data_IF_394969414419
#
_entry.id   IF_394969414419
#
_cell.length_a   1.000
_cell.length_b   1.000
_cell.length_c   1.000
_cell.angle_alpha   90.00
_cell.angle_beta   90.00
_cell.angle_gamma   90.00
#
_symmetry.space_group_name_H-M   'P 1'
#
loop_
_entity.id
_entity.type
_entity.pdbx_description
1 polymer ?
#
# COMPACT_ATOMS: atom_id res chain seq x y z
N UNK A 1 38.96 26.30 15.05
CA UNK A 1 39.73 27.15 14.87
C UNK A 1 40.83 27.64 13.25
N UNK A 2 39.93 28.05 12.19
CA UNK A 2 40.69 28.80 11.26
C UNK A 2 39.30 28.57 10.28
N UNK A 3 39.10 29.98 9.94
CA UNK A 3 38.52 30.47 8.51
C UNK A 3 38.82 30.54 7.31
N UNK A 4 37.76 30.41 6.01
CA UNK A 4 38.51 30.78 5.11
C UNK A 4 36.95 30.15 4.02
N UNK A 5 35.85 30.98 3.60
CA UNK A 5 35.60 32.08 3.10
C UNK A 5 36.72 32.39 2.07
N UNK A 6 36.25 32.57 1.34
CA UNK A 6 34.90 33.21 0.05
C UNK A 6 35.16 32.68 -1.15
N UNK A 7 34.53 32.99 -2.75
CA UNK A 7 33.28 33.77 -2.65
C UNK A 7 32.12 33.43 -3.86
N UNK A 8 31.02 33.67 -3.86
CA UNK A 8 30.03 33.39 -5.04
C UNK A 8 29.83 34.62 -6.00
N UNK A 9 30.10 34.08 -7.28
CA UNK A 9 29.98 35.61 -8.04
C UNK A 9 28.36 35.42 -8.47
N UNK A 10 27.87 36.47 -8.36
CA UNK A 10 26.59 37.02 -8.44
C UNK A 10 26.80 38.24 -9.70
N UNK A 11 26.25 37.88 -10.79
CA UNK A 11 26.30 38.94 -11.60
C UNK A 11 24.92 39.65 -11.81
N UNK A 12 24.70 41.30 -11.32
CA UNK A 12 23.65 41.91 -11.90
C UNK A 12 24.17 42.17 -12.81
N UNK A 13 23.41 42.37 -13.62
CA UNK A 13 22.94 43.38 -14.84
C UNK A 13 21.98 44.69 -14.65
N UNK A 14 22.40 45.59 -14.99
CA UNK A 14 22.25 46.40 -14.63
C UNK A 14 21.37 47.43 -16.48
N UNK A 15 20.46 47.61 -16.44
CA UNK A 15 19.86 48.13 -17.43
C UNK A 15 20.38 49.86 -17.14
N UNK A 16 20.85 50.09 -18.20
CA UNK A 16 19.99 51.69 -19.41
C UNK A 16 20.16 51.66 -20.38
N UNK A 17 19.07 52.76 -20.83
CA UNK A 17 18.51 53.06 -22.16
C UNK A 17 19.71 53.76 -22.96
N UNK A 18 19.29 53.76 -24.28
CA UNK A 18 18.84 54.47 -25.21
C UNK A 18 19.88 55.47 -25.90
N UNK A 19 21.05 55.25 -26.87
CA UNK A 19 21.15 56.22 -27.73
C UNK A 19 21.63 56.07 -29.33
N UNK A 20 20.04 55.98 -30.27
CA UNK A 20 20.22 55.67 -31.55
C UNK A 20 21.32 56.62 -32.73
N UNK A 21 22.11 55.83 -33.30
CA UNK A 21 22.73 55.79 -34.60
C UNK A 21 22.16 55.35 -35.49
N UNK A 22 21.60 55.12 -36.35
CA UNK A 22 21.57 54.54 -37.39
C UNK A 22 22.67 54.63 -38.74
N UNK A 23 23.07 53.31 -39.42
CA UNK A 23 23.22 52.97 -40.71
C UNK A 23 23.23 51.75 -41.08
N UNK A 24 23.08 51.24 -42.42
CA UNK A 24 22.03 50.30 -42.63
C UNK A 24 22.36 48.84 -43.06
N UNK A 25 22.00 47.65 -42.80
CA UNK A 25 21.60 46.03 -43.62
C UNK A 25 22.81 45.09 -43.43
N UNK A 26 22.58 44.62 -42.59
CA UNK A 26 22.43 42.89 -43.05
C UNK A 26 21.72 42.32 -42.00
N UNK A 27 20.36 41.90 -42.56
CA UNK A 27 18.90 40.57 -42.26
C UNK A 27 19.92 39.84 -42.05
N UNK A 28 20.60 39.18 -40.53
CA UNK A 28 20.56 38.16 -40.41
C UNK A 28 19.44 37.46 -39.61
N UNK A 29 18.88 36.28 -40.62
CA UNK A 29 17.56 36.01 -39.92
C UNK A 29 17.74 35.40 -38.49
N UNK A 30 16.41 35.75 -37.52
CA UNK A 30 16.68 35.41 -36.63
C UNK A 30 16.15 33.16 -36.65
N UNK A 31 16.01 32.48 -37.83
CA UNK A 31 15.66 31.63 -37.60
C UNK A 31 16.99 30.72 -37.38
N UNK A 32 18.13 31.41 -37.17
CA UNK A 32 19.50 30.19 -37.26
C UNK A 32 19.92 30.14 -35.76
N UNK A 33 19.68 31.09 -34.83
CA UNK A 33 19.30 30.64 -33.09
C UNK A 33 18.79 29.76 -32.72
N UNK A 34 17.41 29.92 -32.91
CA UNK A 34 16.79 29.15 -32.61
C UNK A 34 16.91 27.71 -33.45
N UNK A 35 17.39 27.85 -34.62
CA UNK A 35 17.82 25.70 -34.91
C UNK A 35 18.89 25.24 -33.95
N UNK A 36 20.05 26.20 -33.52
CA UNK A 36 21.38 25.52 -33.08
C UNK A 36 20.77 25.04 -31.73
N UNK A 37 19.73 25.95 -30.93
CA UNK A 37 19.21 25.51 -29.68
C UNK A 37 18.92 24.12 -29.52
N UNK A 38 17.93 23.92 -30.86
CA UNK A 38 16.75 22.63 -30.91
C UNK A 38 17.47 21.69 -31.50
N UNK A 39 18.72 21.70 -32.28
CA UNK A 39 19.78 20.49 -32.39
C UNK A 39 20.62 20.01 -31.25
N UNK A 40 20.75 20.73 -30.32
CA UNK A 40 21.79 20.85 -29.49
C UNK A 40 20.63 19.65 -28.17
N UNK A 41 19.36 20.17 -27.89
CA UNK A 41 18.30 19.80 -27.39
C UNK A 41 18.52 18.21 -28.05
N UNK A 42 18.38 17.99 -29.37
CA UNK A 42 17.96 16.92 -30.20
C UNK A 42 19.27 15.70 -30.31
N UNK A 43 20.20 16.45 -29.83
CA UNK A 43 21.61 15.63 -29.73
C UNK A 43 21.64 14.87 -28.02
N UNK A 44 21.42 15.84 -27.10
CA UNK A 44 21.69 15.37 -25.88
C UNK A 44 20.15 14.29 -25.66
N UNK A 45 18.65 14.54 -26.39
CA UNK A 45 17.63 13.66 -26.15
C UNK A 45 18.45 12.13 -26.84
N UNK A 46 18.82 12.29 -28.18
CA UNK A 46 19.59 11.15 -28.69
C UNK A 46 20.47 10.29 -27.59
N UNK A 47 21.42 11.40 -26.95
CA UNK A 47 22.00 10.15 -26.07
C UNK A 47 21.65 9.82 -25.04
N UNK A 48 20.50 10.58 -24.04
CA UNK A 48 19.70 10.15 -23.12
C UNK A 48 19.13 8.59 -23.44
N UNK A 49 18.45 8.77 -24.85
CA UNK A 49 17.77 7.67 -25.70
C UNK A 49 19.28 6.42 -25.63
N UNK A 50 19.67 6.15 -26.15
CA UNK A 50 20.75 5.79 -26.47
C UNK A 50 21.00 4.75 -25.19
N UNK A 51 21.17 5.72 -24.15
CA UNK A 51 21.51 5.53 -22.56
C UNK A 51 20.63 4.80 -21.92
N UNK A 52 19.39 4.71 -22.34
CA UNK A 52 18.26 4.35 -21.60
C UNK A 52 18.07 2.62 -22.84
N UNK A 53 17.87 2.73 -23.97
CA UNK A 53 18.44 1.46 -25.04
C UNK A 53 19.37 0.61 -24.03
N UNK A 54 20.65 1.12 -23.83
CA UNK A 54 21.27 -0.16 -22.99
C UNK A 54 20.91 -0.67 -21.79
N UNK A 55 20.42 0.34 -21.07
CA UNK A 55 20.25 0.23 -19.44
C UNK A 55 19.25 -0.92 -19.93
N UNK A 56 18.19 -0.83 -20.70
CA UNK A 56 16.92 -1.93 -20.69
C UNK A 56 17.80 -2.93 -21.20
N UNK A 57 18.65 -3.17 -22.11
CA UNK A 57 19.33 -4.11 -22.42
C UNK A 57 19.71 -5.32 -21.29
N UNK A 58 20.59 -4.45 -20.41
CA UNK A 58 21.23 -4.54 -19.28
C UNK A 58 20.24 -5.60 -18.45
N UNK A 59 19.18 -4.87 -18.04
CA UNK A 59 18.42 -5.39 -17.48
C UNK A 59 17.70 -6.42 -17.99
N UNK A 60 17.61 -6.62 -19.41
CA UNK A 60 16.45 -7.88 -19.85
C UNK A 60 17.62 -9.08 -19.58
N UNK A 61 19.05 -8.77 -19.84
CA UNK A 61 20.20 -10.26 -19.83
C UNK A 61 19.93 -10.28 -18.47
N UNK A 62 19.95 -9.02 -17.37
CA UNK A 62 20.22 -9.61 -15.52
C UNK A 62 18.71 -10.25 -15.61
N UNK A 63 17.83 -10.28 -16.03
CA UNK A 63 16.34 -10.96 -16.02
C UNK A 63 16.32 -12.83 -16.33
N UNK A 64 17.58 -12.53 -17.52
CA UNK A 64 17.42 -13.82 -18.07
C UNK A 64 18.17 -14.54 -17.18
N UNK A 65 19.72 -14.30 -16.69
CA UNK A 65 20.73 -14.50 -15.95
C UNK A 65 19.81 -14.93 -14.59
N UNK A 66 18.50 -13.68 -13.73
CA UNK A 66 18.44 -13.90 -12.76
C UNK A 66 16.95 -15.34 -12.11
N UNK A 67 16.74 -15.65 -13.78
CA UNK A 67 15.79 -16.88 -13.84
C UNK A 67 16.50 -18.12 -13.91
N UNK A 68 18.08 -18.28 -13.49
CA UNK A 68 18.65 -19.47 -13.45
C UNK A 68 19.42 -19.17 -12.05
N UNK A 69 19.46 -18.28 -11.06
CA UNK A 69 19.61 -18.65 -9.69
C UNK A 69 19.09 -19.84 -8.47
N UNK A 70 19.88 -20.79 -8.05
CA UNK A 70 19.70 -21.97 -7.25
C UNK A 70 18.44 -20.80 -6.22
N UNK A 71 19.15 -20.05 -5.44
CA UNK A 71 18.46 -19.59 -4.29
C UNK A 71 16.76 -19.05 -4.85
N UNK A 72 16.06 -19.47 -4.49
CA UNK A 72 14.37 -18.88 -4.88
C UNK A 72 14.36 -17.34 -4.35
N UNK A 73 14.97 -17.01 -3.06
CA UNK A 73 14.62 -15.19 -2.48
C UNK A 73 15.52 -14.72 -3.37
N UNK A 74 16.76 -15.11 -4.04
CA UNK A 74 17.43 -13.69 -4.67
C UNK A 74 16.73 -14.02 -6.07
N UNK A 75 16.15 -15.23 -6.41
CA UNK A 75 15.44 -15.30 -7.46
C UNK A 75 14.41 -14.43 -7.58
N UNK A 76 13.77 -14.41 -6.61
CA UNK A 76 11.90 -13.47 -6.15
C UNK A 76 12.56 -12.43 -6.46
N UNK A 77 13.24 -11.69 -5.39
CA UNK A 77 13.59 -10.31 -5.24
C UNK A 77 14.09 -9.42 -6.58
N UNK A 78 14.71 -10.51 -7.19
CA UNK A 78 15.84 -9.70 -8.44
C UNK A 78 15.03 -9.50 -9.33
N UNK A 79 13.89 -10.56 -9.73
CA UNK A 79 12.96 -10.66 -10.96
C UNK A 79 12.08 -9.29 -10.59
N UNK A 80 11.58 -8.89 -9.47
CA UNK A 80 10.56 -8.32 -9.06
C UNK A 80 11.27 -6.23 -8.68
N UNK A 81 12.56 -6.56 -8.28
CA UNK A 81 12.68 -5.02 -9.08
C UNK A 81 13.22 -5.49 -9.83
N UNK A 82 13.56 -6.21 -11.22
CA UNK A 82 14.08 -5.72 -12.69
C UNK A 82 12.54 -5.20 -13.49
N UNK A 83 11.52 -6.13 -13.18
CA UNK A 83 9.98 -6.07 -13.20
C UNK A 83 9.69 -4.20 -12.62
N UNK A 84 9.85 -4.03 -11.50
CA UNK A 84 9.48 -2.78 -11.20
C UNK A 84 9.89 -1.34 -12.22
N UNK A 85 11.18 -1.83 -12.43
CA UNK A 85 12.28 -0.65 -13.27
C UNK A 85 11.93 -0.51 -14.50
N UNK A 86 11.47 -1.94 -15.25
CA UNK A 86 11.09 -2.16 -16.17
C UNK A 86 9.49 -1.87 -16.85
N UNK A 87 8.42 -1.88 -15.72
CA UNK A 87 7.66 -1.47 -15.87
C UNK A 87 7.22 -0.06 -16.88
N UNK A 88 7.97 0.96 -16.82
CA UNK A 88 7.08 2.19 -18.06
C UNK A 88 8.18 2.25 -19.24
N UNK A 89 8.31 0.74 -19.23
CA UNK A 89 9.58 0.72 -20.89
C UNK A 89 8.83 -0.55 -21.61
N UNK A 90 8.45 -1.77 -21.10
CA UNK A 90 7.73 -2.66 -21.47
C UNK A 90 7.10 -3.20 -20.37
N UNK A 91 5.57 -2.78 -19.95
CA UNK A 91 4.61 -3.33 -18.93
C UNK A 91 4.17 -4.84 -19.19
N UNK A 92 4.50 -5.20 -20.64
CA UNK A 92 4.04 -6.57 -20.56
C UNK A 92 5.40 -7.92 -20.14
N UNK A 93 5.93 -7.70 -20.38
CA UNK A 93 7.84 -7.80 -20.07
C UNK A 93 7.69 -7.58 -18.68
N UNK A 94 7.57 -6.72 -17.99
CA UNK A 94 7.01 -6.67 -16.47
C UNK A 94 6.13 -7.30 -15.86
N UNK A 95 5.16 -7.51 -16.40
CA UNK A 95 3.82 -8.86 -15.53
C UNK A 95 4.63 -9.94 -15.99
N UNK A 96 4.80 -10.15 -16.90
CA UNK A 96 6.21 -11.71 -16.96
C UNK A 96 6.96 -11.84 -15.53
N UNK A 97 7.57 -10.77 -15.64
CA UNK A 97 8.63 -11.07 -14.46
C UNK A 97 8.04 -11.07 -13.52
N UNK A 98 7.06 -9.89 -12.85
CA UNK A 98 6.14 -10.53 -11.74
C UNK A 98 5.56 -11.03 -11.05
N UNK A 99 5.07 -12.48 -12.44
CA UNK A 99 4.57 -13.85 -12.19
C UNK A 99 5.64 -14.87 -11.93
N UNK A 100 6.78 -14.54 -12.56
CA UNK A 100 8.06 -15.44 -12.26
C UNK A 100 8.30 -15.22 -10.81
N UNK A 101 8.78 -14.02 -10.87
CA UNK A 101 9.10 -13.59 -8.84
C UNK A 101 8.11 -14.15 -8.45
N UNK A 102 6.70 -14.28 -8.14
CA UNK A 102 5.37 -14.76 -7.97
C UNK A 102 5.78 -16.28 -7.28
N UNK A 103 6.31 -17.31 -8.34
CA UNK A 103 7.05 -18.68 -8.46
C UNK A 103 8.04 -18.70 -7.61
N UNK A 104 8.53 -17.73 -7.87
CA UNK A 104 9.90 -18.45 -7.32
C UNK A 104 9.62 -18.19 -5.46
N UNK A 105 8.91 -16.64 -5.31
CA UNK A 105 8.45 -16.12 -3.64
C UNK A 105 7.69 -17.20 -3.56
N UNK A 106 6.56 -18.13 -3.92
CA UNK A 106 5.60 -19.25 -3.51
C UNK A 106 6.55 -20.62 -2.85
N UNK A 107 7.89 -20.76 -4.09
CA UNK A 107 8.93 -22.01 -3.61
C UNK A 107 9.32 -21.62 -1.97
N UNK A 108 10.08 -20.41 -2.54
CA UNK A 108 11.10 -19.85 -1.33
C UNK A 108 10.30 -19.25 0.07
N UNK A 109 9.04 -19.35 -0.09
CA UNK A 109 7.79 -19.06 1.07
C UNK A 109 7.76 -20.71 1.74
N UNK A 110 7.16 -21.72 1.11
CA UNK A 110 7.35 -23.12 1.23
C UNK A 110 8.48 -23.79 1.98
N UNK A 111 9.66 -23.53 1.06
CA UNK A 111 10.62 -24.46 1.95
C UNK A 111 10.94 -23.53 3.24
N UNK A 112 11.24 -22.39 3.22
CA UNK A 112 10.81 -21.64 4.99
C UNK A 112 10.14 -21.67 6.02
N UNK A 113 8.88 -22.31 5.78
CA UNK A 113 7.87 -22.86 6.24
C UNK A 113 8.31 -24.51 7.19
N UNK A 114 8.65 -25.25 5.58
CA UNK A 114 9.05 -26.68 6.10
C UNK A 114 10.37 -26.85 6.84
N UNK A 115 10.98 -25.53 6.83
CA UNK A 115 12.81 -25.64 7.61
C UNK A 115 12.41 -25.13 8.84
N UNK A 116 11.35 -24.28 9.11
CA UNK A 116 10.80 -23.57 10.51
C UNK A 116 10.31 -24.52 11.46
N UNK A 117 9.04 -25.68 10.08
CA UNK A 117 8.57 -27.14 10.87
C UNK A 117 9.82 -27.94 11.60
N UNK A 118 10.68 -27.89 10.69
CA UNK A 118 11.42 -28.94 11.57
C UNK A 118 12.51 -28.61 12.34
N UNK A 119 12.76 -27.06 12.49
CA UNK A 119 13.25 -26.19 13.46
C UNK A 119 12.18 -26.20 14.91
N UNK A 120 11.03 -26.26 14.50
CA UNK A 120 9.78 -26.54 15.95
C UNK A 120 10.08 -27.72 16.15
N UNK A 121 9.63 -29.17 15.41
CA UNK A 121 10.56 -30.55 16.25
C UNK A 121 11.39 -30.44 16.80
N UNK A 122 12.25 -30.30 16.01
CA UNK A 122 13.67 -30.48 17.04
C UNK A 122 14.14 -29.68 18.65
N UNK A 123 13.23 -28.05 18.45
CA UNK A 123 13.55 -27.73 19.30
C UNK A 123 12.21 -27.96 20.88
N UNK A 124 11.07 -28.25 20.17
CA UNK A 124 10.22 -28.85 21.12
C UNK A 124 10.80 -30.29 21.76
N UNK A 125 11.10 -30.95 20.94
CA UNK A 125 12.01 -31.94 21.66
C UNK A 125 13.17 -31.46 22.32
N UNK A 126 13.97 -30.51 22.41
CA UNK A 126 14.94 -30.46 22.77
C UNK A 126 14.78 -28.97 24.50
N UNK A 127 13.85 -28.18 24.41
CA UNK A 127 13.94 -27.04 25.13
C UNK A 127 12.88 -26.52 25.76
N UNK A 128 11.50 -26.99 25.23
CA UNK A 128 10.21 -26.63 25.84
C UNK A 128 9.09 -25.16 25.73
N UNK A 129 10.44 -23.80 25.26
CA UNK A 129 10.45 -22.61 25.56
C UNK A 129 10.63 -22.38 23.69
N UNK A 130 9.64 -21.59 22.84
CA UNK A 130 10.09 -21.62 21.80
C UNK A 130 9.67 -19.93 21.45
N UNK A 131 10.87 -18.90 21.19
CA UNK A 131 10.60 -17.49 20.27
C UNK A 131 10.94 -17.76 18.64
N UNK A 132 9.99 -18.32 17.87
CA UNK A 132 10.20 -18.46 16.44
C UNK A 132 10.41 -16.71 16.00
N UNK A 133 11.38 -16.49 14.90
CA UNK A 133 11.57 -15.20 14.36
C UNK A 133 10.27 -15.95 12.78
N UNK A 134 9.66 -15.08 13.18
CA UNK A 134 8.59 -15.49 11.32
C UNK A 134 9.85 -15.38 9.98
N UNK A 135 9.49 -15.99 9.32
CA UNK A 135 10.30 -15.62 7.99
C UNK A 135 9.83 -14.70 7.39
N UNK A 136 10.04 -13.43 7.10
CA UNK A 136 10.27 -12.72 5.87
C UNK A 136 9.27 -12.92 4.51
N UNK A 137 7.54 -12.79 4.37
CA UNK A 137 7.13 -13.15 3.35
C UNK A 137 7.38 -12.36 2.45
N UNK A 138 8.49 -13.54 1.17
CA UNK A 138 8.62 -12.88 -0.21
C UNK A 138 7.28 -12.97 -0.71
N UNK A 139 6.28 -13.77 -1.17
CA UNK A 139 4.81 -13.01 -1.48
C UNK A 139 4.48 -11.76 -1.35
N UNK A 140 4.35 -11.53 -0.19
CA UNK A 140 3.69 -10.17 0.39
C UNK A 140 4.69 -9.21 -0.47
N UNK A 141 6.15 -9.20 -0.50
CA UNK A 141 7.09 -8.12 -0.83
C UNK A 141 6.67 -8.60 -2.06
N UNK A 142 6.64 -9.12 -3.41
CA UNK A 142 6.15 -8.96 -4.88
C UNK A 142 4.70 -8.60 -4.97
N UNK A 143 4.34 -8.71 -4.18
CA UNK A 143 2.13 -8.33 -4.04
C UNK A 143 2.36 -6.98 -4.09
N UNK A 144 3.08 -6.32 -3.09
CA UNK A 144 3.08 -5.15 -2.79
C UNK A 144 4.27 -4.23 -3.94
N UNK A 145 4.78 -4.88 -4.62
CA UNK A 145 5.55 -4.14 -5.95
C UNK A 145 4.01 -4.36 -7.39
N UNK A 146 4.19 -5.31 -7.27
CA UNK A 146 3.15 -5.95 -8.28
C UNK A 146 1.70 -5.02 -8.25
N UNK A 147 1.40 -5.05 -7.23
CA UNK A 147 -0.02 -4.06 -6.99
C UNK A 147 0.09 -2.15 -7.05
N UNK A 148 1.69 -2.07 -6.80
CA UNK A 148 1.79 -0.46 -6.94
C UNK A 148 1.41 0.02 -8.20
N UNK A 149 2.29 -1.11 -9.44
CA UNK A 149 2.56 -1.33 -10.84
C UNK A 149 0.64 -1.56 -11.60
N UNK A 150 0.42 -1.77 -11.07
CA UNK A 150 -1.07 -2.49 -12.06
C UNK A 150 -2.05 -3.54 -10.72
N UNK A 151 -3.31 -3.10 -10.99
CA UNK A 151 -4.41 -3.60 -10.03
C UNK A 151 -4.67 -4.93 -9.87
N UNK A 152 -4.80 -5.13 -11.68
CA UNK A 152 -5.10 -6.13 -12.12
C UNK A 152 -4.22 -7.42 -11.60
N UNK A 153 -2.93 -7.44 -11.63
CA UNK A 153 -1.77 -8.28 -11.52
C UNK A 153 -2.18 -8.06 -9.60
N UNK A 154 -2.18 -6.94 -9.09
CA UNK A 154 -2.21 -7.09 -7.23
C UNK A 154 -3.31 -8.29 -7.50
N UNK A 155 -4.31 -7.71 -7.63
CA UNK A 155 -5.79 -8.83 -7.98
C UNK A 155 -5.14 -10.47 -7.88
N UNK A 156 -4.39 -10.73 -9.02
CA UNK A 156 -4.21 -11.80 -9.21
C UNK A 156 -3.38 -12.62 -8.29
N UNK A 157 -2.60 -11.73 -7.87
CA UNK A 157 -1.83 -12.70 -6.57
C UNK A 157 -2.43 -12.73 -5.13
N UNK A 158 -3.43 -11.55 -5.11
CA UNK A 158 -4.55 -11.37 -3.60
C UNK A 158 -5.24 -12.86 -3.53
N UNK A 159 -5.52 -13.05 -4.88
CA UNK A 159 -6.13 -14.35 -4.91
C UNK A 159 -5.53 -15.36 -5.02
N UNK A 160 -4.18 -15.60 -5.44
CA UNK A 160 -3.52 -16.81 -5.30
C UNK A 160 -3.29 -16.82 -3.45
N UNK A 161 -2.95 -15.77 -2.75
CA UNK A 161 -2.32 -15.48 -1.50
C UNK A 161 -4.07 -15.97 -0.94
N UNK A 162 -4.88 -16.30 -0.93
CA UNK A 162 -6.79 -16.00 -0.52
C UNK A 162 -6.83 -18.13 -0.67
N UNK A 163 -6.61 -18.72 -2.05
CA UNK A 163 -6.13 -20.10 -2.25
C UNK A 163 -5.19 -20.26 -1.71
N UNK A 164 -3.72 -20.28 -1.31
CA UNK A 164 -2.95 -20.82 -0.49
C UNK A 164 -3.54 -20.73 0.74
N UNK A 165 -3.75 -20.27 1.53
CA UNK A 165 -4.38 -20.24 3.05
C UNK A 165 -5.47 -20.85 3.13
N UNK A 166 -6.74 -20.93 2.24
CA UNK A 166 -7.60 -22.01 2.01
C UNK A 166 -7.08 -23.32 2.42
N UNK A 167 -6.13 -23.86 1.60
CA UNK A 167 -5.61 -24.78 1.04
C UNK A 167 -5.19 -25.21 2.80
N UNK A 168 -3.79 -24.47 3.00
CA UNK A 168 -3.07 -24.74 4.36
C UNK A 168 -4.44 -24.50 6.02
N UNK A 169 -5.36 -23.75 5.49
CA UNK A 169 -6.24 -24.14 6.68
C UNK A 169 -6.93 -25.56 6.32
N UNK A 170 -7.07 -26.09 5.10
CA UNK A 170 -8.19 -27.22 5.28
C UNK A 170 -6.90 -28.57 5.73
N UNK A 171 -5.53 -28.23 5.63
CA UNK A 171 -4.73 -29.43 5.98
C UNK A 171 -4.37 -29.13 7.55
N UNK A 172 -4.96 -28.05 8.33
CA UNK A 172 -4.01 -27.95 9.44
C UNK A 172 -5.32 -28.39 10.42
N UNK A 173 -6.53 -29.10 9.72
CA UNK A 173 -7.13 -29.92 11.05
C UNK A 173 -8.12 -28.97 12.44
N UNK A 174 -7.80 -27.56 11.83
CA UNK A 174 -8.38 -27.16 13.08
C UNK A 174 -8.70 -25.64 12.81
N UNK A 175 -10.32 -26.10 12.55
CA UNK A 175 -11.04 -24.92 12.50
C UNK A 175 -10.83 -24.00 13.80
N UNK A 176 -10.01 -22.65 14.11
CA UNK A 176 -9.83 -21.49 14.36
C UNK A 176 -11.68 -21.48 14.35
N UNK A 177 -12.58 -20.86 15.31
CA UNK A 177 -13.67 -20.33 16.04
C UNK A 177 -13.78 -19.78 15.39
N UNK A 178 -14.50 -18.78 14.22
CA UNK A 178 -14.59 -17.40 14.23
C UNK A 178 -15.18 -16.75 15.12
N UNK A 179 -14.49 -15.74 15.35
CA UNK A 179 -14.78 -14.66 16.66
C UNK A 179 -16.07 -13.88 15.70
N UNK A 180 -16.99 -13.21 16.16
CA UNK A 180 -17.71 -12.60 15.20
C UNK A 180 -17.93 -11.24 15.01
N UNK A 181 -16.59 -11.08 15.15
CA UNK A 181 -15.67 -9.18 14.81
C UNK A 181 -14.53 -9.93 14.31
N UNK A 182 -13.91 -10.82 13.93
CA UNK A 182 -12.92 -11.27 13.03
C UNK A 182 -12.79 -11.10 11.70
N UNK A 183 -11.68 -10.14 11.52
CA UNK A 183 -12.22 -9.61 9.65
C UNK A 183 -11.59 -11.02 9.47
N UNK A 184 -12.36 -11.21 8.11
CA UNK A 184 -11.64 -12.39 6.89
C UNK A 184 -10.23 -12.36 6.71
N UNK A 185 -9.52 -13.33 6.83
CA UNK A 185 -8.55 -13.27 6.09
C UNK A 185 -7.94 -12.49 5.29
N UNK A 186 -8.92 -12.42 4.22
CA UNK A 186 -8.65 -12.04 2.78
C UNK A 186 -8.69 -10.50 2.76
N UNK A 187 -9.95 -9.82 3.48
CA UNK A 187 -10.24 -8.56 3.88
C UNK A 187 -8.87 -7.98 4.62
N UNK A 188 -8.52 -8.95 5.32
CA UNK A 188 -6.90 -8.54 6.44
C UNK A 188 -5.72 -7.93 5.49
N UNK A 189 -5.54 -8.61 4.67
CA UNK A 189 -4.57 -8.83 3.44
C UNK A 189 -4.87 -8.06 2.96
N UNK A 190 -6.23 -7.63 2.00
CA UNK A 190 -6.67 -6.44 0.65
C UNK A 190 -6.09 -4.95 2.28
N UNK A 191 -6.39 -5.08 3.27
CA UNK A 191 -6.27 -3.79 4.00
C UNK A 191 -4.67 -3.50 4.24
N UNK A 192 -4.19 -4.46 4.49
CA UNK A 192 -2.70 -4.46 4.47
C UNK A 192 -1.72 -4.16 3.63
N UNK A 193 -2.08 -4.54 2.40
CA UNK A 193 -1.57 -3.96 1.09
C UNK A 193 -1.78 -2.59 0.58
N UNK A 194 -3.66 -2.36 1.18
CA UNK A 194 -3.33 -1.21 0.89
C UNK A 194 -2.90 0.17 1.70
N UNK A 195 -3.14 -0.35 2.88
CA UNK A 195 -2.30 0.18 3.77
C UNK A 195 -0.36 0.58 3.78
N UNK A 196 -0.10 -0.28 2.92
CA UNK A 196 1.32 -0.34 2.42
C UNK A 196 1.32 0.96 1.13
N UNK A 197 0.26 0.88 0.16
CA UNK A 197 0.53 1.72 -0.82
C UNK A 197 0.32 3.12 -0.51
N UNK A 198 -0.48 3.35 0.63
CA UNK A 198 -0.86 4.66 0.94
C UNK A 198 -0.19 5.54 1.53
N UNK A 199 1.01 5.40 1.39
CA UNK A 199 2.35 6.26 1.68
C UNK A 199 3.07 6.74 0.48
N UNK A 200 2.86 6.05 -0.50
CA UNK A 200 3.33 5.72 -1.64
C UNK A 200 2.40 6.34 -3.31
N UNK A 201 0.98 5.78 -3.04
CA UNK A 201 -0.26 5.92 -3.57
C UNK A 201 -1.24 5.92 -3.26
N UNK A 202 -2.15 7.15 -2.89
CA UNK A 202 -3.40 7.64 -2.20
C UNK A 202 -4.36 6.51 -3.17
N UNK A 203 -4.08 6.93 -4.62
CA UNK A 203 -5.28 6.23 -5.59
C UNK A 203 -5.43 4.99 -5.64
N UNK A 204 -4.20 4.35 -5.74
CA UNK A 204 -3.96 2.64 -5.55
C UNK A 204 -4.76 2.05 -4.33
N UNK A 205 -3.95 3.10 -3.39
CA UNK A 205 -4.95 2.42 -1.41
C UNK A 205 -5.69 2.35 -1.72
N UNK A 206 -6.46 3.14 -2.53
CA UNK A 206 -8.02 3.49 -2.45
C UNK A 206 -8.79 2.11 -2.83
N UNK A 207 -7.84 2.00 -4.47
CA UNK A 207 -8.66 1.22 -5.58
C UNK A 207 -8.24 -0.29 -4.61
N UNK A 208 -7.71 -0.74 -3.33
CA UNK A 208 -7.38 -2.15 -3.47
C UNK A 208 -8.29 -2.44 -1.57
N UNK A 209 -8.55 -0.99 -1.23
CA UNK A 209 -9.14 -0.52 -0.03
C UNK A 209 -11.00 -0.70 -0.12
N UNK A 210 -11.24 -0.18 -1.33
CA UNK A 210 -12.98 0.23 -1.66
C UNK A 210 -13.82 -1.13 -0.96
N UNK A 211 -13.48 -2.82 -1.81
CA UNK A 211 -13.88 -3.66 -2.08
C UNK A 211 -14.01 -4.41 -0.50
N UNK A 212 -13.16 -4.28 0.51
CA UNK A 212 -13.20 -4.20 1.81
C UNK A 212 -13.54 -3.76 2.73
N UNK A 213 -13.78 -2.39 2.60
CA UNK A 213 -14.79 -1.40 3.14
C UNK A 213 -15.90 -1.97 3.20
N UNK A 214 -16.55 -2.65 2.15
CA UNK A 214 -18.23 -3.20 2.18
C UNK A 214 -18.50 -3.85 3.99
N UNK A 215 -17.65 -4.00 4.64
CA UNK A 215 -17.61 -4.65 5.88
C UNK A 215 -17.00 -3.72 6.90
N UNK A 216 -17.90 -3.57 8.15
CA UNK A 216 -17.32 -2.64 9.06
C UNK A 216 -16.27 -3.63 9.87
N UNK A 217 -15.02 -2.95 10.04
CA UNK A 217 -14.18 -4.07 10.55
C UNK A 217 -13.37 -3.31 10.89
N UNK A 218 -12.46 -4.00 12.18
CA UNK A 218 -11.43 -2.73 12.99
C UNK A 218 -10.18 -2.27 11.87
N UNK A 219 -9.89 -3.51 11.19
CA UNK A 219 -8.38 -2.64 10.07
C UNK A 219 -9.47 -1.99 8.91
N UNK A 220 -10.71 -2.39 8.56
CA UNK A 220 -11.21 -0.95 8.10
C UNK A 220 -10.88 0.62 8.37
N UNK A 221 -11.34 0.44 9.53
CA UNK A 221 -11.51 1.77 10.44
C UNK A 221 -10.04 1.84 10.73
N UNK A 222 -9.31 1.23 10.94
CA UNK A 222 -7.66 1.97 11.05
C UNK A 222 -6.99 1.88 9.73
N UNK A 223 -7.88 1.46 8.67
CA UNK A 223 -7.17 1.94 7.35
C UNK A 223 -7.91 3.55 6.82
N UNK A 224 -9.41 3.87 7.44
CA UNK A 224 -9.70 5.35 7.57
C UNK A 224 -8.72 6.15 8.19
N UNK A 225 -8.39 5.48 9.53
CA UNK A 225 -7.69 6.68 10.54
C UNK A 225 -6.57 7.15 9.45
N UNK A 226 -5.93 6.04 9.22
CA UNK A 226 -4.79 6.60 8.61
C UNK A 226 -5.01 7.30 7.04
N UNK A 227 -6.09 6.93 6.45
CA UNK A 227 -6.32 7.83 5.07
C UNK A 227 -6.69 9.27 5.76
N UNK A 228 -7.09 9.57 6.74
CA UNK A 228 -7.58 10.96 6.93
C UNK A 228 -6.60 12.10 7.05
N UNK A 229 -5.29 10.94 7.56
CA UNK A 229 -4.12 11.73 7.67
C UNK A 229 -3.61 12.76 6.66
N UNK A 230 -4.12 11.95 5.42
CA UNK A 230 -3.53 11.98 3.66
C UNK A 230 -4.94 12.97 3.11
N UNK A 231 -5.99 12.41 3.30
CA UNK A 231 -6.86 12.68 2.52
C UNK A 231 -8.44 12.60 3.24
N UNK A 232 -8.32 13.82 4.00
CA UNK A 232 -9.66 14.02 5.18
C UNK A 232 -10.88 13.88 4.37
N UNK A 233 -11.39 14.35 3.29
CA UNK A 233 -12.20 14.53 2.15
C UNK A 233 -12.66 13.04 1.82
N UNK A 234 -11.40 12.22 1.62
CA UNK A 234 -11.85 10.35 0.84
C UNK A 234 -11.78 9.64 2.00
N UNK A 235 -11.70 9.89 3.38
CA UNK A 235 -11.62 9.54 4.90
C UNK A 235 -13.01 9.23 4.79
N UNK A 236 -13.50 10.39 5.06
CA UNK A 236 -15.29 10.89 5.47
C UNK A 236 -16.11 10.36 4.97
N UNK A 237 -15.85 10.52 3.58
CA UNK A 237 -16.43 9.93 2.16
C UNK A 237 -16.86 8.61 2.66
N UNK A 238 -15.86 7.80 3.12
CA UNK A 238 -16.23 6.27 2.89
C UNK A 238 -16.81 6.32 4.33
N UNK A 239 -16.33 6.75 5.75
CA UNK A 239 -17.12 6.28 6.99
C UNK A 239 -17.73 6.56 7.06
N UNK A 240 -18.82 7.53 6.31
CA UNK A 240 -20.39 8.08 5.34
C UNK A 240 -20.70 6.81 5.44
N UNK A 241 -20.18 6.36 3.96
CA UNK A 241 -20.45 4.96 3.68
C UNK A 241 -20.85 3.94 4.33
N UNK A 242 -19.77 3.65 5.57
CA UNK A 242 -20.09 2.77 6.93
C UNK A 242 -20.74 2.96 7.30
N UNK A 243 -21.05 4.17 7.91
CA UNK A 243 -22.25 4.82 9.00
C UNK A 243 -23.87 4.44 8.09
N UNK A 244 -23.61 4.33 7.13
CA UNK A 244 -25.14 3.53 6.57
C UNK A 244 -25.42 2.34 5.87
N UNK A 245 -24.08 1.87 5.80
CA UNK A 245 -24.23 0.26 5.99
C UNK A 245 -24.90 -0.47 7.66
N UNK A 246 -23.87 0.30 8.82
CA UNK A 246 -24.71 -0.10 9.71
C UNK A 246 -25.91 0.21 9.79
N UNK A 247 -26.76 1.22 9.54
CA UNK A 247 -27.78 1.71 10.00
C UNK A 247 -28.78 0.68 9.47
N UNK A 248 -27.98 -0.18 8.23
CA UNK A 248 -29.13 -0.43 7.24
C UNK A 248 -28.98 -2.51 7.67
N UNK A 249 -27.55 -2.76 8.14
CA UNK A 249 -27.38 -4.33 9.19
C UNK A 249 -28.25 -4.53 10.30
N UNK A 250 -29.01 -5.62 9.99
CA UNK A 250 -29.97 -5.90 11.02
C UNK A 250 -28.84 -6.56 12.58
N UNK A 251 -27.33 -7.01 11.27
CA UNK A 251 -26.52 -7.95 13.18
C UNK A 251 -25.84 -6.47 13.32
N UNK A 252 -25.98 -5.35 13.34
CA UNK A 252 -25.33 -4.16 13.70
C UNK A 252 -25.56 -4.19 15.19
N UNK A 253 -25.24 -3.85 15.76
CA UNK A 253 -25.02 -3.92 17.52
C UNK A 253 -24.11 -3.14 18.27
N UNK A 254 -24.19 -2.96 19.05
CA UNK A 254 -22.86 -2.12 20.38
C UNK A 254 -21.70 -2.16 19.75
N UNK A 255 -20.92 -3.29 19.47
CA UNK A 255 -19.92 -3.29 18.73
C UNK A 255 -19.62 -2.76 17.69
N UNK A 256 -20.29 -2.68 16.75
CA UNK A 256 -20.43 -2.21 15.54
C UNK A 256 -20.02 -0.64 15.49
N UNK A 257 -21.15 -0.16 16.20
CA UNK A 257 -20.92 1.20 17.19
C UNK A 257 -19.70 1.58 17.77
N UNK A 258 -19.86 0.91 18.60
CA UNK A 258 -17.77 1.15 19.43
C UNK A 258 -17.13 1.16 18.55
N UNK A 259 -16.72 0.44 17.75
CA UNK A 259 -15.60 0.12 16.19
C UNK A 259 -15.56 1.87 15.79
N UNK A 260 -17.20 2.25 15.19
CA UNK A 260 -16.76 3.33 14.45
C UNK A 260 -16.91 4.26 14.95
N UNK A 261 -17.30 4.35 16.61
CA UNK A 261 -16.85 5.75 17.26
C UNK A 261 -15.16 5.75 16.84
N UNK A 262 -14.46 4.56 16.69
CA UNK A 262 -13.24 5.01 17.08
C UNK A 262 -12.87 5.87 15.99
N UNK A 263 -13.14 6.14 15.12
CA UNK A 263 -12.80 6.70 13.61
C UNK A 263 -12.78 8.20 14.14
N UNK A 264 -14.02 8.82 14.80
CA UNK A 264 -14.22 10.39 15.92
C UNK A 264 -13.54 10.57 16.75
N UNK A 265 -13.29 9.92 17.49
CA UNK A 265 -12.75 10.05 18.81
C UNK A 265 -11.38 9.22 19.59
N UNK A 266 -11.39 8.45 19.19
CA UNK A 266 -10.32 7.72 19.07
C UNK A 266 -9.50 6.83 18.33
N UNK A 267 -9.02 7.05 17.48
CA UNK A 267 -8.54 6.88 16.19
C UNK A 267 -7.31 5.98 16.34
N UNK A 268 -7.44 4.98 15.69
CA UNK A 268 -6.47 3.92 16.17
C UNK A 268 -7.01 2.79 17.51
N UNK A 269 -7.86 3.60 18.05
CA UNK A 269 -8.62 2.85 19.45
C UNK A 269 -9.51 1.88 19.30
N UNK A 270 -9.22 1.01 19.80
CA UNK A 270 -10.90 -0.05 19.57
C UNK A 270 -11.58 -0.49 21.10
N UNK A 271 -12.22 -0.10 21.36
CA UNK A 271 -12.85 -0.88 22.36
C UNK A 271 -14.28 -1.95 21.89
N UNK A 272 -14.08 -3.34 22.21
CA UNK A 272 -15.46 -4.24 21.98
C UNK A 272 -15.65 -4.60 23.40
N UNK A 273 -16.92 -5.21 23.42
CA UNK A 273 -17.29 -5.63 24.60
C UNK A 273 -17.87 -7.52 24.17
N UNK A 274 -17.22 -8.16 24.89
CA UNK A 274 -17.60 -9.60 24.80
C UNK A 274 -18.84 -9.97 25.20
N UNK A 275 -19.62 -11.71 25.12
CA UNK A 275 -20.84 -11.65 25.53
C UNK A 275 -20.92 -11.53 26.55
N UNK A 276 -19.61 -12.04 27.31
CA UNK A 276 -19.38 -12.66 29.07
C UNK A 276 -19.91 -10.87 29.91
N UNK A 277 -19.69 -9.38 29.33
CA UNK A 277 -19.48 -8.52 29.67
C UNK A 277 -18.41 -7.51 30.07
N UNK A 278 -17.09 -8.76 29.36
CA UNK A 278 -15.92 -8.27 29.24
C UNK A 278 -15.64 -7.14 28.34
N UNK A 279 -14.58 -6.30 28.60
CA UNK A 279 -13.93 -5.37 27.66
C UNK A 279 -12.85 -5.51 26.96
N UNK A 280 -12.25 -5.73 25.77
CA UNK A 280 -11.47 -5.97 25.31
C UNK A 280 -11.17 -4.52 23.93
N UNK A 281 -10.00 -4.29 25.04
CA UNK A 281 -9.43 -3.18 23.98
C UNK A 281 -8.22 -3.34 22.92
N UNK A 282 -8.27 -2.89 22.09
CA UNK A 282 -6.83 -3.05 20.98
C UNK A 282 -6.54 -1.85 20.69
N UNK A 283 -5.17 -1.58 20.47
CA UNK A 283 -4.85 -0.33 19.85
C UNK A 283 -3.47 -0.76 18.55
N UNK A 284 -3.91 -0.01 18.22
CA UNK A 284 -3.21 -0.76 16.41
C UNK A 284 -2.21 0.36 16.53
N UNK A 285 -1.85 1.65 16.50
CA UNK A 285 -1.35 2.71 16.21
C UNK A 285 -0.84 3.18 17.97
N UNK A 286 -0.22 4.50 17.67
CA UNK A 286 -0.06 5.74 18.76
C UNK A 286 -1.68 6.07 18.63
N UNK A 287 -1.73 6.95 19.95
CA UNK A 287 -3.13 7.44 20.16
C UNK A 287 -2.72 8.97 19.87
N UNK A 288 -3.68 9.10 18.67
CA UNK A 288 -3.66 10.64 18.25
C UNK A 288 -4.86 11.47 19.08
N UNK A 289 -4.75 12.39 18.55
CA UNK A 289 -6.15 13.13 19.52
C UNK A 289 -7.28 13.41 18.34
N UNK A 290 -8.37 13.58 18.67
CA UNK A 290 -9.99 13.62 18.38
C UNK A 290 -9.31 14.28 16.78
N UNK A 291 -9.93 13.51 15.23
CA UNK A 291 -9.96 14.75 14.82
C UNK A 291 -10.40 15.52 14.57
N UNK A 292 -10.45 16.67 13.45
CA UNK A 292 -11.58 17.68 13.29
C UNK A 292 -12.10 17.16 12.24
N UNK A 293 -13.84 17.10 12.32
CA UNK A 293 -14.73 16.42 11.57
C UNK A 293 -15.31 17.16 11.43
N UNK A 294 -16.49 16.90 10.63
CA UNK A 294 -17.55 17.94 9.88
C UNK A 294 -18.53 17.95 10.89
N UNK A 295 -19.62 18.96 11.58
CA UNK A 295 -20.70 18.67 12.66
C UNK A 295 -21.73 17.54 11.69
N UNK A 296 -22.09 17.80 10.23
CA UNK A 296 -22.43 16.72 9.71
C UNK A 296 -22.50 15.08 9.99
N UNK A 297 -21.11 15.01 9.80
CA UNK A 297 -20.61 13.67 10.10
C UNK A 297 -20.93 13.35 11.06
N UNK A 298 -20.62 14.40 12.49
CA UNK A 298 -20.67 13.71 13.70
C UNK A 298 -21.93 13.63 13.91
N UNK A 299 -23.04 14.25 13.45
CA UNK A 299 -24.43 13.93 13.46
C UNK A 299 -24.67 12.84 13.00
N UNK A 300 -24.39 12.77 12.00
CA UNK A 300 -24.65 11.15 11.37
C UNK A 300 -24.09 9.92 11.99
N UNK A 301 -23.18 10.29 12.20
CA UNK A 301 -22.72 8.92 13.42
C UNK A 301 -23.56 8.66 14.66
N UNK A 302 -24.28 9.91 15.27
CA UNK A 302 -24.65 9.47 16.64
C UNK A 302 -26.60 9.58 15.96
N UNK A 303 -27.48 9.61 15.02
CA UNK A 303 -28.33 9.35 14.46
C UNK A 303 -28.09 7.73 13.98
N UNK A 304 -26.52 7.05 13.43
CA UNK A 304 -26.42 5.83 13.18
C UNK A 304 -26.51 5.25 14.79
N UNK A 305 -25.97 5.58 15.04
CA UNK A 305 -25.79 4.84 16.97
C UNK A 305 -26.93 5.03 17.57
N UNK A 306 -27.79 6.02 17.33
CA UNK A 306 -29.03 5.78 17.64
C UNK A 306 -30.25 4.30 17.36
N UNK A 307 -30.36 4.76 15.96
CA UNK A 307 -30.99 3.53 15.14
C UNK A 307 -30.27 2.47 15.59
N UNK A 308 -29.10 2.23 15.89
CA UNK A 308 -28.88 1.12 16.08
C UNK A 308 -28.82 0.34 17.38
N UNK A 309 -28.40 1.20 18.29
CA UNK A 309 -28.66 1.02 20.04
C UNK A 309 -29.96 0.83 20.62
N UNK A 310 -30.83 1.54 19.96
CA UNK A 310 -32.31 1.76 20.24
C UNK A 310 -33.54 0.44 19.89
N UNK A 311 -32.56 -0.46 18.75
CA UNK A 311 -33.37 -1.23 17.96
C UNK A 311 -34.05 -2.33 19.30
N UNK A 312 -35.29 -2.45 19.40
CA UNK A 312 -35.89 -3.78 19.86
C UNK A 312 -35.24 -4.67 20.00
N UNK A 313 -34.75 -5.45 21.49
CA UNK A 313 -34.22 -6.86 21.63
C UNK A 313 -34.91 -7.88 20.73
N UNK A 314 -34.37 -8.60 20.34
CA UNK A 314 -35.51 -9.79 20.11
C UNK A 314 -36.21 -10.53 21.10
N UNK A 315 -36.88 -10.73 21.58
CA UNK A 315 -37.93 -11.38 23.00
C UNK A 315 -36.63 -12.71 23.23
N UNK A 316 -36.21 -12.16 24.22
CA UNK A 316 -35.84 -13.36 24.48
C UNK A 316 -36.66 -14.95 24.98
N UNK A 317 -36.57 -15.30 24.09
CA UNK A 317 -37.68 -17.10 23.87
C UNK A 317 -36.88 -17.65 25.43
N UNK A 318 -37.76 -17.92 26.21
CA UNK A 318 -38.00 -17.95 27.85
C UNK A 318 -38.18 -19.55 27.90
#
# INVERSE_FOLDING_TARGET
>A
VLFLLTLPLAIRAQESSDKAVSKPQATASPAKAAAKNKATSAAAKAKIDQQKALALSLLLSLANDARNFPDQRLRARTLSRIADALWNADPDQARTLFRKAWDAAEVADQESARRLEEERQRQQAATGGFALATPPDLRSEVLRLAAKRDRALGEEFLDKLKEARTREATDASSPARPEPLDTPAAIKQRLRLANQLLDTDVERALQFADPALGTITMEGLNFLSFLRDKNPAAADQRYARMLTIAETDLKADANTISLLSSYLFTPHFFITIEPGGGQQMSQMNERTPAPEVTPELRNAFFRAAALVLLRPSPAREQ
#
